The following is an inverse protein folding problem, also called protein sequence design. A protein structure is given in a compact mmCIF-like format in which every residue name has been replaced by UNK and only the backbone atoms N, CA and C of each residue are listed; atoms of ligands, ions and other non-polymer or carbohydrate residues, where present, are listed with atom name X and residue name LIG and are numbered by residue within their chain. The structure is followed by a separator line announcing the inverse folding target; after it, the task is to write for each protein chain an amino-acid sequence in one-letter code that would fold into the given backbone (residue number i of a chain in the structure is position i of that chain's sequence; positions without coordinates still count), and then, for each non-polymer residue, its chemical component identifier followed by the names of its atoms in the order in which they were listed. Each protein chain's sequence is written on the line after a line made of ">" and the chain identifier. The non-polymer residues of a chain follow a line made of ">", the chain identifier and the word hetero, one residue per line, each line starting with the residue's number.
data_IF_081735954291
#
_entry.id   IF_081735954291
#
_cell.length_a   1.000
_cell.length_b   1.000
_cell.length_c   1.000
_cell.angle_alpha   90.00
_cell.angle_beta   90.00
_cell.angle_gamma   90.00
#
_symmetry.space_group_name_H-M   'P 1'
#
loop_
_entity.id
_entity.type
_entity.pdbx_description
1 polymer ?
#
# COMPACT_ATOMS: atom_id res chain seq x y z
N UNK A 1 -4.50 -26.59 1.61
CA UNK A 1 -4.79 -25.09 1.09
C UNK A 1 -4.28 -24.22 1.51
N UNK A 2 -3.85 -24.17 3.11
CA UNK A 2 -2.53 -23.57 3.76
C UNK A 2 -1.16 -23.18 3.15
N UNK A 3 -0.85 -24.20 2.18
CA UNK A 3 0.55 -24.24 1.80
C UNK A 3 0.56 -22.98 0.34
N UNK A 4 -0.07 -22.69 -0.34
CA UNK A 4 -0.14 -21.55 -1.39
C UNK A 4 -0.65 -20.18 -0.87
N UNK A 5 -1.26 -20.23 -0.05
CA UNK A 5 -1.55 -18.46 0.41
C UNK A 5 -0.17 -18.12 1.27
N UNK A 6 0.57 -19.36 1.99
CA UNK A 6 1.77 -18.93 2.94
C UNK A 6 3.03 -18.23 1.42
N UNK A 7 2.69 -19.50 0.64
CA UNK A 7 3.86 -19.83 -0.39
C UNK A 7 3.99 -17.82 -0.76
N UNK A 8 2.54 -16.94 -1.61
CA UNK A 8 2.27 -16.12 -2.18
C UNK A 8 2.64 -14.80 -0.96
N UNK A 9 2.41 -14.88 0.42
CA UNK A 9 2.61 -14.20 1.12
C UNK A 9 4.48 -14.04 1.52
N UNK A 10 4.72 -15.66 1.44
CA UNK A 10 6.62 -15.14 1.37
C UNK A 10 7.19 -14.64 -0.01
N UNK A 11 6.59 -14.91 -1.18
CA UNK A 11 7.23 -14.64 -2.04
C UNK A 11 6.97 -13.06 -2.19
N UNK A 12 5.64 -12.50 -1.97
CA UNK A 12 5.86 -11.12 -1.81
C UNK A 12 6.32 -10.30 -0.76
N UNK A 13 6.17 -11.09 0.38
CA UNK A 13 7.41 -10.63 1.76
C UNK A 13 8.57 -10.65 0.97
N UNK A 14 9.59 -11.12 0.53
CA UNK A 14 10.47 -11.42 -0.24
C UNK A 14 10.86 -9.84 -1.08
N UNK A 15 10.24 -10.13 -2.21
CA UNK A 15 10.40 -9.15 -3.05
C UNK A 15 9.99 -7.40 -2.68
N UNK A 16 9.15 -7.40 -1.51
CA UNK A 16 9.41 -6.34 -0.21
C UNK A 16 10.47 -5.92 0.16
N UNK A 17 11.18 -7.07 0.60
CA UNK A 17 12.48 -6.82 1.13
C UNK A 17 13.84 -6.23 -0.27
N UNK A 18 13.68 -6.40 -1.29
CA UNK A 18 14.41 -6.16 -2.33
C UNK A 18 15.60 -7.30 -2.98
N UNK A 19 15.93 -7.82 -1.91
CA UNK A 19 16.79 -9.29 -2.17
C UNK A 19 16.44 -10.42 -1.32
N UNK A 20 16.65 -11.59 -1.72
CA UNK A 20 16.30 -12.76 -1.33
C UNK A 20 17.37 -13.12 0.09
N UNK A 21 18.88 -12.79 0.14
CA UNK A 21 19.87 -12.84 0.93
C UNK A 21 19.00 -11.73 2.42
N UNK A 22 18.30 -10.97 1.78
CA UNK A 22 17.36 -10.30 3.45
C UNK A 22 16.40 -11.16 4.37
N UNK A 23 15.85 -11.83 3.36
CA UNK A 23 14.76 -12.85 4.13
C UNK A 23 15.89 -14.10 4.65
N UNK A 24 16.62 -14.60 4.35
CA UNK A 24 17.77 -15.77 4.64
C UNK A 24 18.34 -15.44 6.04
N UNK A 25 18.68 -14.32 6.07
CA UNK A 25 19.30 -13.44 7.27
C UNK A 25 18.98 -13.73 8.27
N UNK A 26 17.31 -13.69 7.96
CA UNK A 26 16.28 -13.32 8.98
C UNK A 26 15.90 -14.62 10.02
N UNK A 27 16.17 -14.70 11.33
CA UNK A 27 15.80 -15.57 11.73
C UNK A 27 13.87 -16.82 11.91
N UNK A 28 13.75 -17.47 12.44
CA UNK A 28 12.25 -17.83 12.26
C UNK A 28 11.14 -17.22 13.02
N UNK A 29 11.66 -16.26 13.96
CA UNK A 29 10.59 -15.88 14.46
C UNK A 29 11.07 -14.56 14.14
N UNK A 30 11.77 -13.87 13.09
CA UNK A 30 11.37 -12.42 13.12
C UNK A 30 11.11 -12.56 11.58
N UNK A 31 10.76 -13.90 10.63
CA UNK A 31 10.08 -13.79 9.36
C UNK A 31 8.52 -14.42 10.05
N UNK A 32 8.02 -14.97 11.38
CA UNK A 32 6.82 -15.38 11.79
C UNK A 32 6.38 -13.94 12.02
N UNK A 33 7.05 -12.59 12.56
CA UNK A 33 6.83 -11.56 12.64
C UNK A 33 6.83 -10.70 11.32
N UNK A 34 7.17 -10.95 11.02
CA UNK A 34 7.44 -10.13 9.34
C UNK A 34 5.85 -10.70 8.56
N UNK A 35 5.84 -12.54 8.52
CA UNK A 35 4.17 -12.58 8.03
C UNK A 35 2.97 -11.85 9.05
N UNK A 36 3.29 -11.93 10.00
CA UNK A 36 1.95 -11.27 10.60
C UNK A 36 1.64 -9.69 10.50
N UNK A 37 2.97 -9.18 10.17
CA UNK A 37 2.93 -7.46 10.11
C UNK A 37 2.70 -7.64 8.32
N UNK A 38 3.23 -8.23 7.19
CA UNK A 38 2.29 -8.85 5.93
C UNK A 38 0.79 -9.04 5.98
N UNK A 39 0.40 -9.81 6.88
CA UNK A 39 -1.11 -10.25 6.90
C UNK A 39 -2.23 -8.94 7.68
N UNK A 40 -1.54 -8.31 8.59
CA UNK A 40 -2.17 -6.81 8.76
C UNK A 40 -2.10 -5.76 7.98
N UNK A 41 -1.41 -6.07 7.40
CA UNK A 41 -1.27 -4.90 5.49
C UNK A 41 -2.00 -5.51 5.11
N UNK A 42 -2.13 -6.37 4.66
CA UNK A 42 -2.93 -7.34 3.28
C UNK A 42 -4.10 -6.92 3.92
N UNK A 43 -4.85 -7.17 4.94
CA UNK A 43 -6.69 -6.58 5.89
C UNK A 43 -6.68 -5.22 5.59
N UNK A 44 -5.72 -4.37 5.50
CA UNK A 44 -5.70 -3.04 5.77
C UNK A 44 -5.57 -2.40 3.64
N UNK A 45 -5.33 -3.50 3.20
CA UNK A 45 -5.19 -3.41 1.62
C UNK A 45 -6.57 -3.53 1.26
N UNK A 46 -7.11 -4.78 1.98
CA UNK A 46 -8.42 -5.11 1.29
C UNK A 46 -9.46 -4.31 1.72
N UNK A 47 -9.35 -4.05 3.25
CA UNK A 47 -10.48 -2.93 3.78
C UNK A 47 -10.27 -1.89 2.72
N UNK A 48 -9.14 -1.00 2.75
CA UNK A 48 -9.31 0.25 1.45
C UNK A 48 -9.81 -0.03 0.39
N UNK A 49 -9.73 -0.91 -0.41
CA UNK A 49 -10.12 -1.41 -1.99
C UNK A 49 -11.70 -1.61 -2.08
N UNK A 50 -11.87 -2.38 -0.54
CA UNK A 50 -13.59 -1.67 -0.35
C UNK A 50 -14.42 -0.60 -0.31
N UNK A 51 -13.35 -0.10 0.97
CA UNK A 51 -13.81 1.23 1.35
C UNK A 51 -14.02 2.10 0.19
N UNK A 52 -12.88 2.33 -0.74
CA UNK A 52 -12.70 2.96 -1.76
C UNK A 52 -13.79 2.72 -2.79
N UNK A 53 -13.90 1.49 -3.19
CA UNK A 53 -15.06 1.16 -3.99
C UNK A 53 -16.71 1.44 -3.76
N UNK A 54 -16.62 1.53 -2.80
CA UNK A 54 -18.23 1.73 -2.20
C UNK A 54 -18.16 3.36 -2.49
N UNK A 55 -17.43 4.11 -1.84
CA UNK A 55 -16.73 5.34 -2.36
C UNK A 55 -17.18 5.83 -3.36
N UNK A 56 -16.29 5.32 -4.67
CA UNK A 56 -16.38 5.40 -6.07
C UNK A 56 -18.01 4.97 -6.48
N UNK A 57 -18.78 4.28 -6.03
CA UNK A 57 -19.74 3.81 -6.25
C UNK A 57 -21.08 4.61 -5.84
N UNK A 58 -20.70 5.80 -4.73
CA UNK A 58 -21.44 6.91 -3.83
C UNK A 58 -21.38 7.77 -5.21
N UNK A 59 -20.46 7.86 -5.60
CA UNK A 59 -19.90 9.30 -6.45
C UNK A 59 -20.10 9.76 -7.62
N UNK A 60 -20.62 8.35 -8.20
CA UNK A 60 -21.42 7.66 -9.43
C UNK A 60 -23.04 8.16 -9.08
N UNK A 61 -23.25 7.85 -8.08
CA UNK A 61 -25.06 7.24 -8.07
C UNK A 61 -25.05 9.04 -7.82
N UNK A 62 -24.02 9.70 -7.27
CA UNK A 62 -24.73 11.37 -6.21
C UNK A 62 -24.01 12.25 -7.07
N UNK A 63 -23.46 11.96 -8.49
CA UNK A 63 -22.76 13.01 -9.04
C UNK A 63 -21.92 14.28 -8.59
N UNK A 64 -20.45 13.52 -8.12
CA UNK A 64 -19.87 14.21 -7.06
C UNK A 64 -19.01 14.91 -8.12
N UNK A 65 -18.51 16.50 -7.71
CA UNK A 65 -17.91 17.48 -8.44
C UNK A 65 -16.44 17.04 -8.50
N UNK A 66 -15.92 17.30 -10.20
CA UNK A 66 -14.33 17.40 -9.84
C UNK A 66 -13.65 17.54 -9.13
N UNK A 67 -14.16 18.51 -8.51
CA UNK A 67 -13.08 19.23 -6.96
C UNK A 67 -12.61 18.51 -6.24
N UNK A 68 -13.70 17.49 -6.04
CA UNK A 68 -13.84 16.27 -4.84
C UNK A 68 -12.48 15.40 -5.24
N UNK A 69 -12.73 14.89 -6.46
CA UNK A 69 -11.43 14.11 -7.00
C UNK A 69 -10.42 14.32 -7.07
N UNK A 70 -10.40 15.94 -7.68
CA UNK A 70 -9.12 16.65 -7.67
C UNK A 70 -7.98 16.97 -6.54
N UNK A 71 -8.96 17.09 -5.59
CA UNK A 71 -8.64 17.56 -4.01
C UNK A 71 -8.04 16.08 -3.49
N UNK A 72 -8.89 15.44 -3.73
CA UNK A 72 -8.42 14.23 -2.96
C UNK A 72 -7.31 13.53 -4.00
N UNK A 73 -7.16 13.44 -5.14
CA UNK A 73 -5.73 12.90 -6.10
C UNK A 73 -4.66 14.15 -5.45
N UNK A 74 -4.52 15.04 -5.08
CA UNK A 74 -3.39 16.00 -4.44
C UNK A 74 -3.39 16.02 -3.09
N UNK A 75 -4.45 15.69 -2.41
CA UNK A 75 -3.75 15.32 -0.69
C UNK A 75 -3.28 13.66 -0.76
N UNK A 76 -3.55 12.36 -1.93
CA UNK A 76 -2.81 11.44 -2.22
C UNK A 76 -1.46 11.29 -2.68
N UNK A 77 -1.46 12.29 -3.40
CA UNK A 77 -0.22 12.69 -4.04
C UNK A 77 0.48 13.48 -3.31
N UNK A 78 0.63 14.27 -2.25
CA UNK A 78 1.27 14.86 -0.95
C UNK A 78 1.64 14.07 -0.20
N UNK A 79 0.74 13.41 0.53
CA UNK A 79 0.46 12.39 1.43
C UNK A 79 1.83 11.09 1.43
N UNK A 80 1.49 10.10 0.68
CA UNK A 80 2.23 9.22 0.47
C UNK A 80 3.75 9.69 -0.21
N UNK A 81 4.47 10.69 -0.74
CA UNK A 81 5.43 11.11 -0.85
C UNK A 81 6.36 11.54 0.16
N UNK A 82 5.52 11.97 1.24
CA UNK A 82 5.58 12.76 2.82
C UNK A 82 5.46 11.41 3.45
N UNK A 83 5.13 10.55 3.25
CA UNK A 83 5.14 9.32 4.18
C UNK A 83 6.70 8.57 3.52
N UNK A 84 6.76 8.54 2.57
CA UNK A 84 8.28 7.69 1.49
C UNK A 84 9.12 8.43 2.81
N UNK A 85 9.41 9.34 2.48
CA UNK A 85 10.40 10.36 2.73
C UNK A 85 10.44 9.80 4.38
N UNK A 86 9.62 9.59 5.17
CA UNK A 86 9.67 9.22 6.54
C UNK A 86 10.32 8.18 6.97
N UNK A 87 9.75 7.36 6.00
CA UNK A 87 10.02 5.38 6.30
C UNK A 87 11.48 5.64 5.47
N UNK A 88 11.44 6.43 4.36
CA UNK A 88 13.28 5.84 3.95
C UNK A 88 14.35 6.46 4.96
N UNK A 89 13.97 7.86 5.67
CA UNK A 89 14.97 8.44 6.40
C UNK A 89 15.00 7.37 8.07
N UNK A 90 13.98 6.89 8.24
CA UNK A 90 13.85 5.71 9.27
C UNK A 90 14.93 4.24 8.54
N UNK A 91 14.62 4.33 7.95
CA UNK A 91 15.38 2.83 6.98
C UNK A 91 16.90 3.24 7.59
N UNK A 92 17.46 4.31 6.54
CA UNK A 92 18.91 4.49 6.61
C UNK A 92 19.16 4.61 8.12
N UNK A 93 18.68 5.07 8.83
CA UNK A 93 19.24 4.99 10.14
C UNK A 93 19.38 3.78 10.99
N UNK A 94 18.16 2.65 10.80
CA UNK A 94 18.36 1.23 10.81
C UNK A 94 19.02 0.58 10.05
N UNK A 95 19.66 1.14 8.94
CA UNK A 95 20.92 -0.01 8.17
C UNK A 95 21.79 0.29 8.73
N UNK A 96 22.04 1.71 9.57
CA UNK A 96 23.51 2.01 10.25
C UNK A 96 24.01 1.58 11.38
N UNK A 97 22.64 0.88 12.40
CA UNK A 97 22.87 0.43 13.46
C UNK A 97 22.30 -1.38 13.20
N UNK A 98 22.54 -1.66 11.78
CA UNK A 98 22.61 -3.02 11.62
C UNK A 98 21.24 -3.63 12.19
N UNK A 99 20.35 -2.83 12.72
CA UNK A 99 19.04 -3.83 13.12
C UNK A 99 18.16 -4.69 11.92
N UNK A 100 18.11 -5.59 11.52
CA UNK A 100 17.55 -6.43 10.44
C UNK A 100 16.32 -6.35 10.27
N UNK A 101 15.62 -6.62 11.45
CA UNK A 101 14.44 -6.78 11.59
C UNK A 101 13.42 -5.34 11.33
N UNK A 102 14.28 -4.31 12.04
CA UNK A 102 13.28 -3.25 11.81
C UNK A 102 13.72 -2.21 9.79
N UNK A 103 14.31 -2.92 9.85
CA UNK A 103 15.25 -2.58 8.42
C UNK A 103 14.02 -3.38 7.62
N UNK A 104 13.95 -4.96 7.62
CA UNK A 104 12.29 -5.40 6.97
C UNK A 104 11.55 -5.20 7.20
N UNK A 105 10.87 -4.25 8.49
CA UNK A 105 9.67 -4.11 9.07
C UNK A 105 9.12 -2.83 8.09
N UNK A 106 10.14 -1.86 7.86
CA UNK A 106 10.34 -0.50 7.16
C UNK A 106 10.37 -0.66 5.75
N UNK A 107 10.94 -1.60 4.87
CA UNK A 107 11.18 -2.29 3.51
C UNK A 107 9.68 -2.83 3.48
N UNK A 108 8.61 -3.84 3.88
CA UNK A 108 7.43 -4.31 4.23
C UNK A 108 6.62 -3.31 4.03
N UNK A 109 6.64 -1.80 5.02
CA UNK A 109 5.79 -1.02 5.24
C UNK A 109 5.50 0.04 4.00
N UNK A 110 6.94 0.62 3.73
CA UNK A 110 7.44 1.08 2.07
C UNK A 110 6.44 0.03 1.02
N UNK A 111 6.49 -0.94 1.04
CA UNK A 111 5.83 -1.70 -0.03
C UNK A 111 4.39 -1.86 -0.08
N UNK A 112 4.20 -1.93 0.85
CA UNK A 112 2.25 -2.01 0.98
C UNK A 112 1.98 -0.39 1.36
N UNK A 113 2.56 0.42 1.73
CA UNK A 113 1.95 2.03 1.42
C UNK A 113 2.15 2.80 -0.32
N UNK A 114 3.12 1.90 -1.21
CA UNK A 114 2.92 1.93 -2.33
C UNK A 114 1.91 1.30 -2.91
N UNK A 115 1.57 0.12 -2.27
CA UNK A 115 0.17 -0.59 -2.76
C UNK A 115 -1.40 0.29 -2.43
N UNK A 116 -0.89 0.37 -1.25
CA UNK A 116 -2.82 1.76 -1.23
C UNK A 116 -2.54 2.65 -2.10
N UNK A 117 -1.33 3.18 -2.15
CA UNK A 117 -1.26 4.45 -3.16
C UNK A 117 -1.93 3.95 -4.67
N UNK A 118 -1.35 2.85 -5.03
CA UNK A 118 -1.59 2.40 -6.57
C UNK A 118 -3.03 2.05 -6.45
N UNK A 119 -3.68 1.50 -5.51
CA UNK A 119 -5.30 1.82 -5.30
C UNK A 119 -6.08 2.55 -5.29
N UNK A 120 -5.64 3.63 -4.23
CA UNK A 120 -6.36 4.68 -4.21
C UNK A 120 -6.00 5.76 -6.08
N UNK A 121 -4.94 5.89 -5.98
CA UNK A 121 -4.91 6.55 -7.28
C UNK A 121 -5.64 5.97 -8.34
N UNK A 122 -5.50 4.65 -9.11
CA UNK A 122 -6.41 3.80 -9.90
C UNK A 122 -7.85 3.76 -9.75
N UNK A 123 -8.29 4.17 -8.10
CA UNK A 123 -9.76 4.17 -8.37
C UNK A 123 -9.62 5.47 -8.33
N UNK A 124 -9.47 6.32 -8.31
CA UNK A 124 -9.85 7.92 -8.69
C UNK A 124 -9.23 8.56 -10.30
N UNK A 125 -8.66 7.38 -10.88
CA UNK A 125 -8.67 7.64 -12.49
C UNK A 125 -10.04 6.85 -12.80
N UNK A 126 -10.42 5.86 -11.88
CA UNK A 126 -11.52 5.03 -12.90
C UNK A 126 -12.85 5.84 -12.34
N UNK A 127 -12.80 6.57 -11.24
CA UNK A 127 -13.81 7.60 -11.09
C UNK A 127 -13.97 9.14 -11.82
N UNK A 128 -12.67 9.24 -12.33
CA UNK A 128 -12.77 10.56 -13.39
C UNK A 128 -13.47 10.14 -14.62
N UNK A 129 -12.81 8.93 -15.35
CA UNK A 129 -13.01 8.33 -16.20
C UNK A 129 -14.44 7.65 -16.65
N UNK A 130 -14.91 7.19 -15.59
CA UNK A 130 -16.52 6.77 -15.06
C UNK A 130 -17.45 8.26 -15.29
N UNK A 131 -17.25 9.67 -14.63
CA UNK A 131 -17.39 10.17 -14.42
C UNK A 131 -17.70 11.46 -15.62
N UNK A 132 -16.78 11.51 -16.80
CA UNK A 132 -16.28 11.33 -17.91
C UNK A 132 -17.06 10.99 -18.96
N UNK A 133 -17.48 9.40 -18.83
CA UNK A 133 -18.57 9.07 -19.83
C UNK A 133 -20.02 9.39 -19.26
N UNK A 134 -19.73 9.37 -18.02
CA UNK A 134 -21.65 9.61 -17.60
C UNK A 134 -21.97 11.15 -17.77
N UNK A 135 -21.02 11.91 -18.50
CA UNK A 135 -21.45 13.30 -18.65
C UNK A 135 -21.63 13.90 -16.96
N UNK A 136 -21.22 13.43 -16.11
CA UNK A 136 -21.43 13.87 -15.00
C UNK A 136 -20.19 15.01 -14.24
N UNK A 137 -19.42 15.47 -15.44
CA UNK A 137 -18.14 16.20 -15.65
C UNK A 137 -18.80 17.62 -15.55
N UNK A 138 -19.57 17.73 -15.05
CA UNK A 138 -19.92 20.09 -14.62
C UNK A 138 -19.74 20.37 -13.25
#
# INVERSE_FOLDING_TARGET
>A
MQNNDQQQNDLWIKQSLGAASNWEELDEADRVSLRKAAAWYAIIAIGLAIGVGILSFTILQDGAKATLVTSSLAIIGAVFPAIEKVVSGSMEYFESTNEKLHVAKLKLMRSYFNLYALILVGAALLDFIAAAFLGLWQ
#
